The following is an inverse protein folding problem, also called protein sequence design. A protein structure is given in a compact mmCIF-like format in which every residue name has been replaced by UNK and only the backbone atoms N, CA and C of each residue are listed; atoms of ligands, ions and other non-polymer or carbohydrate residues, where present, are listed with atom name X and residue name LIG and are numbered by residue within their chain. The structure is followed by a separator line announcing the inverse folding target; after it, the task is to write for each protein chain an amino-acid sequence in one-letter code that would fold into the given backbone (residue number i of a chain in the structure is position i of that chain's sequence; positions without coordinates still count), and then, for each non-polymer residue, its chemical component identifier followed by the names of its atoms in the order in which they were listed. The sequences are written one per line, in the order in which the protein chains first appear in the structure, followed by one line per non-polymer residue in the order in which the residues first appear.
data_IF_047234779160
#
_entry.id   IF_047234779160
#
_cell.length_a   1.000
_cell.length_b   1.000
_cell.length_c   1.000
_cell.angle_alpha   90.00
_cell.angle_beta   90.00
_cell.angle_gamma   90.00
#
_symmetry.space_group_name_H-M   'P 1'
#
loop_
_entity.id
_entity.type
_entity.pdbx_description
1 polymer ?
#
# COMPACT_ATOMS: atom_id res chain seq x y z
N UNK A 1 10.45 30.64 -6.78
CA UNK A 1 11.11 29.64 -7.26
C UNK A 1 11.60 28.49 -6.14
N UNK A 2 11.09 27.44 -5.74
CA UNK A 2 11.51 26.19 -5.13
C UNK A 2 12.31 25.04 -5.74
N UNK A 3 13.22 24.61 -4.88
CA UNK A 3 14.33 23.51 -5.59
C UNK A 3 13.51 22.26 -4.89
N UNK A 4 13.43 21.52 -5.61
CA UNK A 4 12.09 20.10 -5.42
C UNK A 4 13.15 18.72 -6.21
N UNK A 5 13.15 17.93 -5.53
CA UNK A 5 13.81 16.66 -5.52
C UNK A 5 12.17 15.31 -5.98
N UNK A 6 12.65 15.43 -7.08
CA UNK A 6 11.23 13.88 -7.57
C UNK A 6 11.72 12.64 -7.56
N UNK A 7 11.27 12.01 -6.98
CA UNK A 7 11.65 10.49 -6.93
C UNK A 7 10.97 9.89 -8.26
N UNK A 8 12.04 9.87 -8.79
CA UNK A 8 11.68 9.31 -10.16
C UNK A 8 11.61 7.49 -9.98
N UNK A 9 10.77 6.61 -10.71
CA UNK A 9 10.43 5.02 -10.57
C UNK A 9 10.73 4.70 -12.43
N UNK A 10 11.23 5.86 -12.90
CA UNK A 10 10.88 5.30 -14.56
C UNK A 10 9.66 5.21 -15.38
N UNK A 11 8.80 5.57 -14.75
CA UNK A 11 7.18 5.09 -15.15
C UNK A 11 6.53 6.36 -15.51
N UNK A 12 5.62 6.30 -16.17
CA UNK A 12 4.57 7.41 -16.62
C UNK A 12 4.26 8.99 -15.70
N UNK A 13 3.86 8.28 -14.42
CA UNK A 13 3.15 9.02 -13.36
C UNK A 13 4.66 9.92 -13.05
N UNK A 14 5.44 9.11 -12.56
CA UNK A 14 6.76 10.20 -12.27
C UNK A 14 7.75 11.59 -12.94
N UNK A 15 7.89 10.94 -14.32
CA UNK A 15 8.01 11.92 -15.52
C UNK A 15 6.99 12.55 -15.46
N UNK A 16 5.74 12.76 -15.78
CA UNK A 16 4.63 13.64 -15.35
C UNK A 16 4.88 14.68 -14.51
N UNK A 17 5.11 14.27 -13.36
CA UNK A 17 5.16 15.29 -12.04
C UNK A 17 6.37 16.14 -12.07
N UNK A 18 7.83 15.80 -12.98
CA UNK A 18 8.85 16.51 -13.03
C UNK A 18 8.35 17.51 -13.96
N UNK A 19 7.35 17.02 -15.28
CA UNK A 19 7.04 18.72 -15.85
C UNK A 19 5.74 19.09 -15.49
N UNK A 20 5.17 18.63 -14.40
CA UNK A 20 3.99 19.90 -14.12
C UNK A 20 4.79 20.82 -13.12
N UNK A 21 5.44 20.48 -12.29
CA UNK A 21 6.47 20.84 -11.25
C UNK A 21 7.27 21.56 -12.10
N UNK A 22 8.07 21.33 -13.14
CA UNK A 22 8.86 22.42 -14.23
C UNK A 22 8.14 23.36 -15.01
N UNK A 23 6.45 23.34 -14.89
CA UNK A 23 5.86 24.12 -16.13
C UNK A 23 4.98 25.12 -14.93
N UNK A 24 4.99 25.03 -13.51
CA UNK A 24 5.15 25.96 -12.58
C UNK A 24 6.34 26.73 -12.20
N UNK A 25 7.52 26.53 -12.81
CA UNK A 25 8.53 27.45 -12.65
C UNK A 25 9.53 26.69 -11.60
N UNK A 26 9.46 26.03 -11.03
CA UNK A 26 10.08 25.11 -10.23
C UNK A 26 11.77 24.61 -10.76
N UNK A 27 13.11 24.82 -9.80
CA UNK A 27 13.82 23.60 -10.00
C UNK A 27 13.93 22.29 -9.90
N UNK A 28 13.70 21.50 -10.39
CA UNK A 28 13.38 20.05 -10.80
C UNK A 28 14.69 19.15 -10.58
N UNK A 29 14.94 18.57 -9.87
CA UNK A 29 15.78 17.35 -10.17
C UNK A 29 15.28 16.01 -9.63
N UNK A 30 15.58 14.96 -10.85
CA UNK A 30 15.36 13.57 -10.26
C UNK A 30 15.80 12.89 -9.18
N UNK A 31 15.23 11.74 -8.43
CA UNK A 31 16.19 10.96 -8.19
C UNK A 31 15.33 9.37 -8.09
N UNK A 32 16.78 8.26 -8.59
CA UNK A 32 15.96 6.58 -8.47
C UNK A 32 16.43 6.19 -7.30
N UNK A 33 15.40 5.49 -6.72
CA UNK A 33 15.82 4.66 -5.69
C UNK A 33 15.41 3.46 -5.98
N UNK A 34 16.39 2.51 -6.12
CA UNK A 34 16.97 1.07 -6.74
C UNK A 34 16.27 0.18 -6.18
N UNK A 35 15.01 -0.03 -5.53
CA UNK A 35 13.62 -0.87 -5.62
C UNK A 35 13.21 -1.96 -6.16
N UNK A 36 13.21 -1.83 -7.63
CA UNK A 36 12.89 -2.88 -8.98
C UNK A 36 13.83 -2.26 -9.57
N UNK A 37 13.74 -3.83 -10.87
CA UNK A 37 15.03 -3.83 -11.21
C UNK A 37 15.56 -2.92 -12.08
N UNK A 38 16.85 -3.18 -12.74
CA UNK A 38 17.68 -1.83 -13.53
C UNK A 38 17.04 -1.12 -14.46
N UNK A 39 16.45 -1.61 -15.81
CA UNK A 39 15.10 -1.08 -16.94
C UNK A 39 15.32 0.25 -16.15
N UNK A 40 13.94 0.37 -14.71
CA UNK A 40 13.05 1.17 -14.17
C UNK A 40 14.06 2.57 -14.11
N UNK A 41 15.19 2.24 -13.41
CA UNK A 41 16.43 3.13 -13.27
C UNK A 41 17.44 3.67 -15.07
N UNK A 42 17.31 3.04 -15.64
CA UNK A 42 17.82 2.90 -16.92
C UNK A 42 16.76 4.31 -17.43
N UNK A 43 15.29 4.23 -17.53
CA UNK A 43 14.81 4.66 -18.32
C UNK A 43 14.43 6.24 -17.50
N UNK A 44 14.44 6.31 -16.19
CA UNK A 44 14.37 7.38 -15.42
C UNK A 44 15.56 8.35 -15.83
N UNK A 45 16.78 7.86 -15.38
CA UNK A 45 18.03 8.18 -15.95
C UNK A 45 17.78 9.37 -17.71
N UNK A 46 17.34 8.20 -18.91
CA UNK A 46 17.48 8.62 -19.93
C UNK A 46 16.47 9.78 -20.27
N UNK A 47 15.08 9.68 -19.31
CA UNK A 47 14.20 10.94 -19.27
C UNK A 47 14.76 11.88 -18.45
N UNK A 48 15.62 11.96 -17.42
CA UNK A 48 15.65 12.85 -16.78
C UNK A 48 16.75 13.55 -18.14
N UNK A 49 17.78 12.90 -18.77
CA UNK A 49 18.65 13.36 -19.96
C UNK A 49 18.08 14.32 -20.90
N UNK A 50 16.72 13.38 -21.44
CA UNK A 50 16.49 14.23 -22.36
C UNK A 50 15.40 15.78 -21.68
N UNK A 51 14.49 15.88 -20.41
CA UNK A 51 14.32 16.54 -19.95
C UNK A 51 15.34 17.96 -19.37
N UNK A 52 16.64 17.57 -19.20
CA UNK A 52 17.73 18.52 -18.95
C UNK A 52 17.76 18.36 -17.29
N UNK A 53 17.23 17.57 -16.58
CA UNK A 53 17.38 17.76 -15.24
C UNK A 53 18.13 16.59 -14.59
N UNK A 54 18.75 17.53 -13.49
CA UNK A 54 19.69 16.63 -13.03
C UNK A 54 19.11 14.88 -12.31
N UNK A 55 19.73 13.91 -12.29
CA UNK A 55 19.36 13.17 -11.92
C UNK A 55 20.30 12.40 -10.83
N UNK A 56 19.92 12.04 -9.38
CA UNK A 56 20.33 11.37 -8.43
C UNK A 56 20.01 9.71 -8.19
N UNK A 57 21.17 8.93 -7.78
CA UNK A 57 20.70 7.54 -7.81
C UNK A 57 21.12 7.42 -5.84
N UNK A 58 20.00 6.83 -5.23
CA UNK A 58 20.39 6.98 -3.73
C UNK A 58 20.66 5.33 -3.28
N UNK A 59 21.03 4.94 -2.30
CA UNK A 59 21.26 3.72 -2.18
C UNK A 59 20.46 3.19 -0.97
N UNK A 60 19.22 2.01 -1.05
CA UNK A 60 18.13 2.05 -0.37
C UNK A 60 18.35 0.47 0.09
N UNK A 61 18.85 -0.51 -0.40
CA UNK A 61 18.60 -2.07 -0.89
C UNK A 61 18.89 -2.55 0.41
N UNK A 62 19.63 -2.35 1.56
CA UNK A 62 19.82 -2.68 3.04
C UNK A 62 18.75 -2.02 3.71
N UNK A 63 18.09 -1.43 3.93
CA UNK A 63 17.22 -0.27 4.02
C UNK A 63 15.36 -1.34 3.12
N UNK A 64 15.27 -1.59 2.06
CA UNK A 64 14.11 -1.82 1.41
C UNK A 64 14.59 -3.78 1.91
N UNK A 65 15.61 -4.21 2.18
CA UNK A 65 15.11 -5.64 2.27
C UNK A 65 14.80 -5.93 3.64
N UNK A 66 15.42 -4.92 4.90
CA UNK A 66 15.18 -5.07 6.16
C UNK A 66 13.67 -4.39 6.57
N UNK A 67 13.65 -3.73 6.08
CA UNK A 67 12.06 -2.85 6.20
C UNK A 67 10.87 -3.39 5.75
N UNK A 68 10.97 -3.66 4.15
CA UNK A 68 10.04 -4.12 3.42
C UNK A 68 10.07 -5.78 3.15
N UNK A 69 10.90 -6.64 3.00
CA UNK A 69 10.77 -7.73 2.29
C UNK A 69 10.98 -8.27 3.90
N UNK A 70 11.74 -8.23 4.90
CA UNK A 70 11.96 -8.78 6.04
C UNK A 70 10.50 -8.97 6.90
N UNK A 71 9.56 -7.34 6.95
CA UNK A 71 8.41 -7.17 7.25
C UNK A 71 7.87 -8.14 6.48
N UNK A 72 7.56 -8.42 5.30
CA UNK A 72 6.66 -9.37 4.33
C UNK A 72 7.61 -10.73 4.76
N UNK A 73 8.12 -11.23 4.77
CA UNK A 73 8.23 -12.72 5.36
C UNK A 73 7.85 -13.03 6.30
N UNK A 74 8.02 -12.29 7.65
CA UNK A 74 8.10 -12.07 8.76
C UNK A 74 6.34 -12.50 9.16
N UNK A 75 5.59 -12.08 7.95
CA UNK A 75 4.27 -12.00 8.28
C UNK A 75 3.80 -12.94 8.27
N UNK A 76 3.64 -13.01 6.26
CA UNK A 76 3.61 -14.45 6.07
C UNK A 76 3.52 -15.64 7.05
N UNK A 77 4.54 -15.83 7.66
CA UNK A 77 5.33 -16.60 8.50
C UNK A 77 4.25 -16.40 9.92
N UNK A 78 4.34 -15.72 9.93
CA UNK A 78 2.54 -15.82 11.40
C UNK A 78 0.99 -15.74 10.49
N UNK A 79 1.38 -16.17 9.21
CA UNK A 79 -0.12 -16.35 8.64
C UNK A 79 -0.91 -15.18 8.44
N UNK A 80 -0.03 -13.72 8.39
CA UNK A 80 -0.71 -12.66 8.24
C UNK A 80 -0.53 -12.52 6.27
N UNK A 81 -1.44 -11.70 5.74
CA UNK A 81 -1.66 -11.08 4.54
C UNK A 81 -1.04 -9.69 4.49
N UNK A 82 0.27 -9.06 5.03
CA UNK A 82 0.84 -7.48 4.73
C UNK A 82 0.48 -6.69 3.95
N UNK A 83 0.65 -5.70 3.50
CA UNK A 83 0.57 -4.38 2.94
C UNK A 83 2.22 -3.88 3.11
N UNK A 84 3.15 -4.61 1.43
CA UNK A 84 4.80 -4.16 1.96
C UNK A 84 4.37 -2.83 0.95
N UNK A 85 3.45 -2.05 0.58
CA UNK A 85 3.78 -1.33 -0.42
C UNK A 85 3.65 0.25 0.84
N UNK A 86 2.65 0.31 1.85
CA UNK A 86 2.55 0.96 2.93
C UNK A 86 3.56 0.94 3.43
N UNK A 87 3.96 -0.23 3.64
CA UNK A 87 5.36 -0.03 4.56
C UNK A 87 6.83 0.62 3.72
N UNK A 88 6.58 0.40 2.53
CA UNK A 88 7.70 0.93 1.41
C UNK A 88 7.63 2.07 1.82
N UNK A 89 6.44 3.25 1.43
CA UNK A 89 6.51 4.24 1.81
C UNK A 89 6.51 4.94 2.84
N UNK A 90 5.95 4.33 4.15
CA UNK A 90 6.41 4.56 5.72
C UNK A 90 8.08 4.59 5.57
N UNK A 91 8.78 3.91 5.39
CA UNK A 91 9.82 3.56 6.32
C UNK A 91 11.17 3.76 4.75
N UNK A 92 10.64 3.82 3.75
CA UNK A 92 12.00 3.73 2.45
C UNK A 92 11.50 4.67 1.08
N UNK A 93 10.80 4.58 0.68
CA UNK A 93 10.12 5.51 -0.31
C UNK A 93 10.16 6.96 0.27
N UNK A 94 9.44 7.67 0.79
CA UNK A 94 8.94 8.41 1.12
C UNK A 94 10.05 9.46 2.12
N UNK A 95 10.24 8.16 3.07
CA UNK A 95 11.54 8.80 4.23
C UNK A 95 12.88 8.98 3.40
N UNK A 96 13.34 8.15 2.52
CA UNK A 96 14.65 7.99 2.34
C UNK A 96 14.58 9.35 1.28
N UNK A 97 14.11 9.42 0.29
CA UNK A 97 13.97 10.83 -0.39
C UNK A 97 13.76 12.17 0.38
N UNK A 98 13.17 11.77 1.50
CA UNK A 98 12.90 12.99 2.15
C UNK A 98 14.25 13.50 3.07
N UNK A 99 14.79 12.50 3.45
CA UNK A 99 15.99 13.04 4.50
C UNK A 99 17.27 13.46 3.21
N UNK A 100 17.48 12.32 2.13
CA UNK A 100 18.19 13.19 1.27
C UNK A 100 18.04 14.28 0.71
N UNK A 101 16.96 14.94 0.28
CA UNK A 101 16.46 15.77 -0.21
C UNK A 101 16.92 17.29 0.50
N UNK A 102 16.36 16.95 2.16
CA UNK A 102 17.03 17.83 2.78
C UNK A 102 18.34 18.25 3.35
N UNK A 103 19.21 16.70 3.22
CA UNK A 103 20.73 16.70 3.21
C UNK A 103 21.46 17.22 2.18
N UNK A 104 20.87 17.44 0.93
CA UNK A 104 21.15 17.88 -0.64
C UNK A 104 20.79 19.64 -0.58
N UNK A 105 19.95 19.99 0.40
CA UNK A 105 19.62 21.61 0.35
C UNK A 105 18.69 21.53 -0.47
N UNK A 106 17.87 20.71 -0.62
CA UNK A 106 15.96 20.62 -1.41
C UNK A 106 15.14 21.41 -0.46
N UNK A 107 14.49 22.38 -0.56
CA UNK A 107 13.14 22.26 -0.01
C UNK A 107 11.91 21.73 0.33
N UNK A 108 11.67 20.80 -1.05
CA UNK A 108 10.68 19.87 -0.83
C UNK A 108 11.12 18.63 -1.93
N UNK A 109 10.19 17.49 -1.44
CA UNK A 109 10.04 16.44 -2.19
C UNK A 109 9.08 16.41 -3.27
N UNK A 110 8.61 15.39 -3.76
CA UNK A 110 7.83 15.33 -5.11
C UNK A 110 7.91 13.72 -5.52
N UNK A 111 6.50 13.24 -5.35
CA UNK A 111 6.17 11.96 -6.26
C UNK A 111 5.22 12.09 -7.03
N UNK A 112 5.28 10.74 -7.90
CA UNK A 112 3.82 10.92 -8.83
C UNK A 112 2.94 9.90 -8.44
N UNK A 113 2.50 10.31 -7.20
CA UNK A 113 1.59 9.70 -6.17
C UNK A 113 0.58 10.67 -6.58
N UNK A 114 -0.94 10.10 -6.83
CA UNK A 114 -2.20 10.90 -6.49
C UNK A 114 -2.87 10.93 -5.60
N UNK A 115 -2.35 11.46 -5.14
CA UNK A 115 -2.98 12.12 -3.80
C UNK A 115 -3.08 13.43 -3.72
N UNK A 116 -3.84 14.53 -2.96
CA UNK A 116 -3.75 15.44 -2.20
C UNK A 116 -3.37 15.89 -0.97
N UNK A 117 -2.22 17.05 -1.24
CA UNK A 117 -1.52 17.22 0.54
C UNK A 117 -2.81 18.50 0.99
N UNK A 118 -3.35 18.33 1.89
CA UNK A 118 -4.24 19.34 2.65
C UNK A 118 -4.06 19.26 4.18
N UNK A 119 -4.52 20.17 4.09
CA UNK A 119 -4.40 20.80 6.06
C UNK A 119 -5.70 20.33 6.92
N UNK A 120 -5.78 19.47 7.94
CA UNK A 120 -6.87 19.13 8.27
C UNK A 120 -6.63 18.96 9.84
N UNK A 121 -7.90 19.49 11.19
CA UNK A 121 -7.56 19.28 12.12
C UNK A 121 -6.34 19.53 12.89
N UNK A 122 -5.27 20.91 12.61
CA UNK A 122 -4.57 21.27 12.83
C UNK A 122 -2.77 20.15 12.57
N UNK A 123 -3.34 19.25 11.26
CA UNK A 123 -2.26 18.36 11.09
C UNK A 123 -2.24 18.46 9.41
N UNK A 124 -1.18 18.16 8.60
CA UNK A 124 -0.79 17.61 7.33
C UNK A 124 -1.11 16.56 7.25
N UNK A 125 -1.80 16.12 6.13
CA UNK A 125 -2.38 14.93 5.71
C UNK A 125 -2.65 14.77 4.30
N UNK A 126 -3.13 13.69 3.63
CA UNK A 126 -3.37 13.65 2.33
C UNK A 126 -4.46 13.56 1.80
N UNK A 127 -5.82 13.69 1.12
CA UNK A 127 -7.24 13.55 0.56
C UNK A 127 -6.84 12.90 -0.91
N UNK A 128 -7.76 12.11 -1.23
CA UNK A 128 -7.99 11.31 -2.18
C UNK A 128 -7.59 12.34 -3.43
N UNK A 129 -7.44 11.88 -4.57
CA UNK A 129 -6.98 12.49 -5.69
C UNK A 129 -8.50 12.82 -6.39
N UNK A 130 -8.59 13.66 -7.32
CA UNK A 130 -9.87 13.66 -8.05
C UNK A 130 -10.18 12.82 -8.74
N UNK A 131 -8.99 12.44 -9.25
CA UNK A 131 -9.31 10.82 -10.70
C UNK A 131 -8.92 9.59 -9.83
N UNK A 132 -10.31 9.49 -9.18
CA UNK A 132 -10.19 8.39 -8.16
C UNK A 132 -9.73 6.71 -8.57
N UNK A 133 -10.23 6.65 -9.86
CA UNK A 133 -9.52 4.99 -10.29
C UNK A 133 -7.84 4.91 -10.02
N UNK A 134 -7.08 6.10 -9.92
CA UNK A 134 -6.05 6.18 -9.53
C UNK A 134 -5.58 6.68 -8.32
N UNK A 135 -6.78 7.02 -7.63
CA UNK A 135 -6.09 7.47 -6.22
C UNK A 135 -5.28 6.44 -5.46
N UNK A 136 -3.88 7.41 -5.12
CA UNK A 136 -3.42 6.14 -3.80
C UNK A 136 -3.28 6.35 -2.73
N UNK A 137 -4.00 7.41 -2.16
CA UNK A 137 -4.28 8.30 -0.82
C UNK A 137 -3.75 6.93 0.18
N UNK A 138 -4.66 6.03 -0.20
CA UNK A 138 -4.66 4.96 1.31
C UNK A 138 -3.00 4.01 0.82
N UNK A 139 -2.06 4.25 0.17
CA UNK A 139 -0.95 3.83 0.32
C UNK A 139 -0.02 4.61 1.05
N UNK A 140 -0.26 5.88 1.35
CA UNK A 140 0.17 6.94 1.81
C UNK A 140 -0.12 7.13 3.98
N UNK A 141 -1.04 6.37 3.83
CA UNK A 141 -1.50 5.98 5.07
C UNK A 141 -0.78 5.94 6.30
N UNK A 142 0.20 5.78 6.45
CA UNK A 142 1.45 5.92 7.50
C UNK A 142 2.44 6.76 6.98
N UNK A 143 2.55 7.76 6.35
CA UNK A 143 3.85 8.54 6.16
C UNK A 143 3.96 9.62 6.98
N UNK A 144 4.52 9.81 7.48
CA UNK A 144 4.78 10.26 8.90
C UNK A 144 4.66 12.00 8.12
N UNK A 145 3.49 12.77 9.16
CA UNK A 145 2.85 14.10 8.97
C UNK A 145 4.73 14.94 8.31
N UNK A 146 6.09 14.97 8.87
CA UNK A 146 7.07 15.53 9.23
C UNK A 146 7.21 15.73 7.12
N UNK A 147 7.12 14.58 6.60
CA UNK A 147 7.61 14.35 5.51
C UNK A 147 6.07 14.72 4.76
N UNK A 148 5.43 14.77 4.69
CA UNK A 148 4.32 15.34 4.26
C UNK A 148 4.33 16.98 4.11
N UNK A 149 4.27 17.52 4.95
CA UNK A 149 4.87 18.73 5.08
C UNK A 149 5.65 18.88 4.18
N UNK A 150 6.75 18.66 3.63
CA UNK A 150 7.75 18.48 2.78
C UNK A 150 7.42 17.93 1.63
N UNK A 151 6.25 17.47 1.14
CA UNK A 151 6.12 16.59 -0.13
C UNK A 151 5.16 17.50 -0.94
N UNK A 152 5.00 17.17 -2.20
CA UNK A 152 3.96 17.84 -3.21
C UNK A 152 3.66 16.08 -4.13
N UNK A 153 2.63 16.28 -4.50
CA UNK A 153 1.90 15.25 -5.35
C UNK A 153 1.22 15.66 -6.65
N UNK A 154 1.38 16.36 -7.64
CA UNK A 154 1.98 17.15 -8.51
C UNK A 154 0.53 16.65 -9.51
N UNK A 155 0.24 15.45 -8.82
CA UNK A 155 -0.76 14.69 -10.31
C UNK A 155 -2.25 14.79 -9.38
N UNK A 156 -2.02 15.05 -8.39
CA UNK A 156 -3.62 14.65 -7.43
C UNK A 156 -4.63 15.49 -7.95
N UNK A 157 -4.68 16.51 -8.82
CA UNK A 157 -5.51 17.01 -9.57
C UNK A 157 -5.84 16.41 -10.93
N UNK A 158 -4.77 15.64 -11.58
CA UNK A 158 -4.77 15.56 -12.82
C UNK A 158 -5.67 13.97 -13.11
N UNK A 159 -6.23 13.57 -14.60
CA UNK A 159 -6.60 12.38 -15.20
C UNK A 159 -5.42 11.91 -15.13
N UNK A 160 -5.52 10.26 -16.08
CA UNK A 160 -4.33 9.43 -16.53
C UNK A 160 -4.13 10.15 -17.77
N UNK A 161 -4.93 10.57 -18.67
CA UNK A 161 -4.51 11.18 -19.60
C UNK A 161 -3.72 12.30 -19.92
N UNK A 162 -4.44 13.43 -19.03
CA UNK A 162 -3.59 14.22 -18.66
C UNK A 162 -2.36 14.37 -18.33
N UNK A 163 -1.91 13.19 -17.26
CA UNK A 163 -0.56 12.97 -17.40
C UNK A 163 0.27 12.51 -18.36
N UNK A 164 -0.29 11.50 -19.10
CA UNK A 164 0.23 10.44 -19.96
C UNK A 164 0.48 11.81 -21.58
N UNK A 165 -0.57 12.79 -21.67
CA UNK A 165 0.30 13.64 -22.73
C UNK A 165 1.44 14.94 -22.09
N UNK A 166 1.82 14.97 -20.99
CA UNK A 166 2.71 15.38 -20.77
C UNK A 166 3.90 15.41 -21.22
N UNK A 167 4.12 13.87 -20.83
CA UNK A 167 4.99 12.93 -20.98
C UNK A 167 5.72 12.45 -22.99
N UNK A 168 4.97 12.93 -23.58
CA UNK A 168 4.63 12.60 -25.28
C UNK A 168 6.50 12.21 -25.51
N UNK A 169 7.07 11.73 -26.21
CA UNK A 169 8.14 11.53 -26.85
C UNK A 169 8.79 11.53 -25.45
N UNK A 170 8.59 11.01 -24.38
CA UNK A 170 9.96 10.29 -23.30
C UNK A 170 9.74 9.13 -23.43
N UNK A 171 11.00 8.50 -22.57
CA UNK A 171 11.02 7.10 -22.55
C UNK A 171 10.37 7.24 -20.95
N UNK A 172 9.32 5.93 -21.25
CA UNK A 172 8.27 5.58 -19.75
C UNK A 172 8.10 4.07 -19.72
N UNK A 173 8.50 3.45 -18.71
CA UNK A 173 8.45 2.31 -18.26
C UNK A 173 6.51 2.12 -17.88
N UNK A 174 6.21 0.58 -17.68
CA UNK A 174 5.12 0.26 -17.17
C UNK A 174 4.50 0.55 -15.76
N UNK A 175 3.32 0.85 -15.30
CA UNK A 175 3.54 1.34 -14.46
C UNK A 175 3.98 0.09 -13.12
N UNK A 176 4.23 0.26 -12.27
CA UNK A 176 4.54 -0.28 -11.49
C UNK A 176 3.72 -1.34 -10.55
N UNK A 177 3.67 -2.94 -10.84
CA UNK A 177 2.79 -3.65 -9.87
C UNK A 177 2.93 -3.25 -8.00
N UNK A 178 1.87 -4.08 -7.15
CA UNK A 178 1.79 -4.14 -6.08
C UNK A 178 3.30 -5.03 -5.63
N UNK A 179 4.02 -5.02 -4.41
CA UNK A 179 5.38 -5.95 -4.33
C UNK A 179 5.58 -6.14 -5.00
N UNK A 180 6.56 -4.78 -5.81
CA UNK A 180 7.69 -5.16 -6.69
C UNK A 180 8.61 -6.20 -7.15
N UNK A 181 9.02 -6.22 -5.71
CA UNK A 181 9.77 -7.61 -5.63
C UNK A 181 9.40 -9.15 -5.54
N UNK A 182 8.19 -9.06 -5.79
CA UNK A 182 7.78 -10.82 -6.17
C UNK A 182 7.56 -10.48 -7.95
N UNK A 183 8.31 -11.25 -8.75
CA UNK A 183 8.20 -11.45 -9.98
C UNK A 183 7.66 -12.72 -10.55
N UNK A 184 7.26 -13.47 -9.58
CA UNK A 184 6.47 -15.03 -9.83
C UNK A 184 4.78 -15.04 -9.16
N UNK A 185 3.77 -15.97 -9.48
CA UNK A 185 3.10 -16.25 -8.83
C UNK A 185 3.56 -16.00 -7.22
N UNK A 186 2.50 -15.92 -6.17
CA UNK A 186 2.51 -15.48 -5.10
C UNK A 186 3.29 -16.96 -3.76
N UNK A 187 2.34 -17.72 -4.46
CA UNK A 187 2.78 -19.32 -3.80
C UNK A 187 4.45 -20.08 -4.07
N UNK A 188 4.59 -19.53 -5.27
CA UNK A 188 6.10 -19.69 -5.55
C UNK A 188 7.28 -19.06 -5.25
N UNK A 189 6.51 -17.53 -4.88
CA UNK A 189 7.72 -16.98 -4.11
C UNK A 189 7.29 -17.60 -2.87
N UNK A 190 6.75 -17.70 -2.42
CA UNK A 190 6.30 -18.03 -0.82
C UNK A 190 6.95 -19.42 -0.52
N UNK A 191 7.24 -20.49 -1.63
CA UNK A 191 7.72 -21.94 -1.50
C UNK A 191 9.24 -21.81 -1.63
N UNK A 192 9.47 -20.60 -2.48
CA UNK A 192 11.06 -20.17 -2.70
C UNK A 192 12.14 -19.50 -1.69
N UNK A 193 11.39 -18.59 -0.85
CA UNK A 193 11.63 -17.43 -0.21
C UNK A 193 11.26 -17.72 1.09
N UNK A 194 10.66 -18.83 1.70
CA UNK A 194 10.46 -18.95 2.88
C UNK A 194 9.96 -20.32 3.41
N UNK A 195 9.35 -20.70 2.18
CA UNK A 195 8.68 -22.13 2.45
C UNK A 195 7.29 -22.20 2.76
N UNK A 196 6.66 -23.26 1.73
CA UNK A 196 5.03 -23.72 2.08
C UNK A 196 5.12 -23.85 3.56
N UNK A 197 4.05 -23.96 4.21
CA UNK A 197 3.52 -24.03 5.53
C UNK A 197 3.48 -26.21 5.47
N UNK A 198 3.25 -26.85 6.32
CA UNK A 198 2.58 -28.10 6.57
C UNK A 198 1.53 -28.75 5.89
N UNK A 199 1.07 -29.26 5.17
CA UNK A 199 -0.09 -29.34 4.84
C UNK A 199 -1.21 -29.99 5.90
N UNK A 200 -2.45 -29.31 5.67
CA UNK A 200 -3.62 -29.98 6.75
C UNK A 200 -4.74 -30.03 5.93
N UNK A 201 -6.11 -30.07 7.20
CA UNK A 201 -7.20 -30.35 6.75
C UNK A 201 -8.27 -29.13 6.55
N UNK A 202 -8.55 -29.15 5.32
CA UNK A 202 -10.07 -27.83 4.47
C UNK A 202 -10.98 -28.36 5.16
N UNK A 203 -11.76 -28.07 6.59
CA UNK A 203 -13.03 -27.42 7.10
C UNK A 203 -14.22 -26.46 6.69
N UNK A 204 -15.02 -27.13 6.92
CA UNK A 204 -16.38 -25.79 6.51
C UNK A 204 -16.78 -25.55 7.59
N UNK A 205 -17.59 -24.78 7.78
CA UNK A 205 -18.21 -23.73 8.92
C UNK A 205 -18.70 -24.33 9.96
N UNK A 206 -19.35 -25.73 9.47
CA UNK A 206 -19.55 -26.77 10.65
C UNK A 206 -18.41 -27.89 11.02
N UNK A 207 -17.64 -27.37 10.65
CA UNK A 207 -15.96 -28.54 11.02
C UNK A 207 -16.14 -29.98 10.63
N UNK A 208 -17.28 -30.09 9.41
CA UNK A 208 -16.60 -31.27 8.68
C UNK A 208 -15.56 -31.25 7.55
N UNK A 209 -14.60 -32.13 7.68
CA UNK A 209 -13.45 -32.16 6.57
C UNK A 209 -13.92 -32.63 5.10
N UNK A 210 -13.26 -31.08 4.27
CA UNK A 210 -14.07 -31.37 2.86
C UNK A 210 -12.97 -31.28 2.02
N UNK A 211 -11.40 -31.73 2.28
CA UNK A 211 -10.60 -31.33 1.44
C UNK A 211 -8.97 -31.62 2.19
N UNK A 212 -7.86 -30.68 1.95
CA UNK A 212 -6.74 -30.64 2.28
C UNK A 212 -5.99 -29.30 1.35
N UNK A 213 -5.26 -28.54 2.34
CA UNK A 213 -4.42 -27.65 1.85
C UNK A 213 -3.29 -27.82 1.80
N UNK A 214 -2.39 -27.12 0.95
CA UNK A 214 -0.85 -27.40 0.43
C UNK A 214 0.23 -26.37 1.72
N UNK A 215 -0.83 -25.70 3.08
CA UNK A 215 0.27 -24.88 3.68
C UNK A 215 -0.88 -23.69 4.37
N UNK A 216 -1.09 -22.88 5.21
CA UNK A 216 -1.91 -21.89 5.82
C UNK A 216 -1.60 -20.96 5.21
N UNK A 217 -0.06 -20.71 4.99
CA UNK A 217 1.00 -19.65 4.58
C UNK A 217 0.21 -19.28 2.74
N UNK A 218 0.28 -20.20 2.10
CA UNK A 218 -0.39 -20.21 0.74
C UNK A 218 -1.59 -19.33 0.62
N UNK A 219 -2.10 -19.03 1.94
CA UNK A 219 -3.73 -18.84 1.70
C UNK A 219 -3.83 -17.41 2.22
N UNK A 220 -4.88 -16.67 2.15
CA UNK A 220 -5.34 -15.01 2.39
C UNK A 220 -6.71 -15.45 2.70
N UNK A 221 -7.35 -14.80 3.86
CA UNK A 221 -8.85 -14.33 4.66
C UNK A 221 -9.45 -13.88 3.37
N UNK A 222 -10.70 -14.63 3.22
CA UNK A 222 -11.58 -14.04 2.03
C UNK A 222 -10.92 -14.34 0.38
N UNK A 223 -9.81 -15.46 0.47
CA UNK A 223 -10.14 -15.79 -0.44
C UNK A 223 -10.92 -16.90 -1.42
N UNK A 224 -10.93 -16.85 -2.87
CA UNK A 224 -11.81 -17.44 -3.59
C UNK A 224 -11.20 -18.68 -4.06
N UNK A 225 -9.87 -17.97 -5.01
CA UNK A 225 -9.74 -19.15 -6.29
C UNK A 225 -8.56 -19.72 -5.60
N UNK A 226 -7.96 -20.74 -6.18
CA UNK A 226 -6.77 -21.61 -5.44
C UNK A 226 -7.41 -22.83 -4.39
N UNK A 227 -8.60 -22.63 -3.81
CA UNK A 227 -8.99 -23.20 -2.91
C UNK A 227 -8.91 -25.32 -3.08
N UNK A 228 -9.07 -25.11 -4.48
CA UNK A 228 -9.49 -27.05 -5.01
C UNK A 228 -10.45 -27.24 -4.12
N UNK A 229 -11.19 -27.16 -3.81
CA UNK A 229 -12.92 -27.56 -3.43
C UNK A 229 -14.20 -27.47 -4.84
N UNK A 230 -14.61 -28.49 -4.97
CA UNK A 230 -16.09 -28.37 -5.76
C UNK A 230 -17.01 -28.16 -4.77
N UNK A 231 -18.23 -27.88 -5.47
CA UNK A 231 -19.73 -27.40 -4.70
C UNK A 231 -19.78 -26.07 -4.06
N UNK A 232 -18.41 -24.97 -4.46
CA UNK A 232 -18.12 -23.59 -4.38
C UNK A 232 -19.83 -23.13 -4.66
N UNK A 233 -19.32 -21.42 -4.59
CA UNK A 233 -17.80 -21.03 -4.20
C UNK A 233 -18.27 -21.06 -2.91
N UNK A 234 -16.52 -21.20 -2.71
CA UNK A 234 -15.95 -21.13 -1.43
C UNK A 234 -14.71 -20.11 -1.05
N UNK A 235 -15.04 -19.94 0.22
CA UNK A 235 -13.77 -18.92 0.68
C UNK A 235 -13.62 -18.79 2.27
N UNK A 236 -11.94 -18.58 2.14
CA UNK A 236 -11.28 -18.75 3.45
C UNK A 236 -11.79 -18.10 4.26
N UNK A 237 -12.51 -18.86 5.86
CA UNK A 237 -12.77 -18.23 6.66
C UNK A 237 -11.74 -17.73 8.01
N UNK A 238 -10.91 -18.59 7.62
CA UNK A 238 -9.97 -19.04 8.72
C UNK A 238 -8.95 -19.56 8.21
N UNK A 239 -7.71 -19.72 9.04
CA UNK A 239 -6.58 -20.41 9.24
C UNK A 239 -6.23 -20.08 10.47
N UNK A 240 -6.85 -21.49 10.93
CA UNK A 240 -6.16 -21.89 12.36
C UNK A 240 -5.13 -22.55 12.45
N UNK A 241 -4.25 -21.63 12.64
CA UNK A 241 -2.36 -22.09 13.04
C UNK A 241 -2.05 -23.07 14.28
N UNK A 242 -3.19 -23.40 15.49
CA UNK A 242 -2.87 -24.12 16.39
C UNK A 242 -3.35 -25.50 16.17
N UNK A 243 -4.27 -25.97 14.86
CA UNK A 243 -5.01 -27.47 14.90
C UNK A 243 -4.03 -27.64 12.83
N UNK A 244 -3.66 -26.33 12.91
CA UNK A 244 -3.53 -26.32 11.21
C UNK A 244 -4.28 -26.80 10.47
N UNK A 245 -5.42 -25.87 10.34
CA UNK A 245 -6.95 -26.15 9.53
C UNK A 245 -7.18 -25.29 9.25
N UNK A 246 -7.61 -24.90 7.62
CA UNK A 246 -8.27 -24.14 7.20
C UNK A 246 -9.41 -24.11 6.55
N UNK A 247 -10.32 -22.80 7.04
CA UNK A 247 -11.75 -22.54 7.89
C UNK A 247 -12.26 -22.09 6.39
N UNK A 248 -13.24 -23.35 5.51
CA UNK A 248 -13.86 -22.25 4.63
C UNK A 248 -15.18 -22.21 4.39
N UNK A 249 -16.01 -21.22 4.05
CA UNK A 249 -17.29 -20.92 3.91
C UNK A 249 -18.04 -20.67 2.73
N UNK A 250 -19.24 -20.05 2.90
CA UNK A 250 -19.66 -18.94 1.84
C UNK A 250 -19.66 -17.82 2.01
N UNK A 251 -19.84 -16.54 1.35
CA UNK A 251 -19.87 -15.08 1.39
C UNK A 251 -19.69 -14.53 2.58
N UNK A 252 -21.01 -15.17 2.78
CA UNK A 252 -21.84 -14.63 4.09
C UNK A 252 -20.88 -14.97 5.47
N UNK A 253 -20.18 -15.95 5.56
CA UNK A 253 -19.18 -16.26 6.54
C UNK A 253 -17.72 -15.26 6.45
N UNK A 254 -17.40 -14.33 5.48
CA UNK A 254 -16.50 -13.33 5.39
C UNK A 254 -16.92 -11.83 5.78
N UNK A 255 -18.25 -11.88 5.49
CA UNK A 255 -19.16 -11.19 6.17
C UNK A 255 -19.38 -10.17 7.24
N UNK A 256 -18.23 -9.33 7.68
CA UNK A 256 -17.49 -8.84 8.95
C UNK A 256 -18.01 -7.16 9.53
N UNK A 257 -18.84 -7.08 10.18
CA UNK A 257 -19.27 -5.95 10.55
C UNK A 257 -18.34 -5.13 12.05
N UNK A 258 -17.76 -6.50 12.64
CA UNK A 258 -16.47 -5.96 13.57
C UNK A 258 -15.48 -6.41 13.78
N UNK A 259 -14.55 -6.07 13.38
CA UNK A 259 -13.69 -6.47 13.36
C UNK A 259 -11.74 -5.84 14.27
N UNK A 260 -10.70 -6.41 15.16
CA UNK A 260 -9.63 -5.92 16.03
C UNK A 260 -8.78 -5.41 15.08
N UNK A 261 -8.38 -4.31 15.68
CA UNK A 261 -7.09 -3.52 15.23
C UNK A 261 -6.19 -3.22 16.26
N UNK A 262 -4.94 -2.57 15.60
CA UNK A 262 -3.54 -2.47 16.77
C UNK A 262 -3.05 -1.37 15.76
N UNK A 263 -2.56 -0.66 16.43
CA UNK A 263 -1.29 0.50 16.27
C UNK A 263 -1.83 1.66 15.47
N UNK A 264 -3.05 2.23 16.49
CA UNK A 264 -4.09 2.98 15.58
C UNK A 264 -3.14 4.17 15.65
N UNK A 265 -3.64 5.03 14.64
CA UNK A 265 -3.26 6.61 14.32
C UNK A 265 -3.72 6.82 14.10
N UNK A 266 -4.82 8.19 14.89
CA UNK A 266 -5.75 8.80 13.92
C UNK A 266 -5.44 10.46 14.40
N UNK A 267 -5.17 11.44 13.52
CA UNK A 267 -5.69 12.91 13.34
C UNK A 267 -7.02 13.41 13.96
N UNK A 268 -7.52 12.68 13.38
CA UNK A 268 -9.46 13.34 13.89
C UNK A 268 -10.47 11.82 13.83
N UNK A 269 -11.18 11.60 14.53
CA UNK A 269 -12.31 11.10 14.41
C UNK A 269 -13.81 11.09 14.08
N UNK A 270 -13.72 12.48 13.69
CA UNK A 270 -15.05 13.08 12.95
C UNK A 270 -15.53 11.83 11.65
N UNK A 271 -16.64 11.43 11.74
CA UNK A 271 -17.11 10.55 11.48
C UNK A 271 -16.84 9.92 10.18
N UNK A 272 -15.64 8.82 11.25
CA UNK A 272 -14.66 7.61 9.97
C UNK A 272 -15.46 7.67 9.64
N UNK A 273 -14.81 7.03 7.92
CA UNK A 273 -14.89 5.91 7.38
C UNK A 273 -14.01 4.93 7.05
N UNK A 274 -13.94 3.25 7.04
CA UNK A 274 -12.79 2.58 6.85
C UNK A 274 -12.93 1.90 5.65
N UNK A 275 -11.58 2.02 4.70
CA UNK A 275 -10.95 0.70 3.68
C UNK A 275 -10.07 0.14 4.51
N UNK A 276 -10.68 -1.17 4.71
CA UNK A 276 -9.98 -2.26 4.79
C UNK A 276 -8.61 -2.80 3.69
N UNK A 277 -8.67 -2.31 2.51
CA UNK A 277 -8.31 -3.24 1.55
C UNK A 277 -8.19 -1.71 0.57
N UNK A 278 -7.02 -2.02 -0.24
CA UNK A 278 -6.77 -0.44 -1.33
C UNK A 278 -8.00 -1.09 -2.50
N UNK A 279 -8.41 0.27 -2.98
CA UNK A 279 -9.62 0.14 -3.88
C UNK A 279 -10.93 -0.82 -3.33
N UNK A 280 -11.07 -1.08 -2.65
CA UNK A 280 -12.23 -1.20 -1.71
C UNK A 280 -12.83 -0.01 -0.69
N UNK A 281 -14.22 0.37 -1.37
CA UNK A 281 -15.16 1.26 -1.11
C UNK A 281 -14.91 1.32 0.16
N UNK A 282 -15.05 2.90 1.11
CA UNK A 282 -14.88 2.98 2.24
C UNK A 282 -16.22 2.65 3.09
N UNK A 283 -16.31 2.21 4.45
CA UNK A 283 -17.52 2.16 5.06
C UNK A 283 -17.44 2.86 6.60
N UNK A 284 -18.74 3.70 6.27
CA UNK A 284 -18.68 4.34 7.81
C UNK A 284 -18.77 3.42 8.70
N UNK A 285 -17.62 4.00 9.75
CA UNK A 285 -17.56 3.07 10.69
C UNK A 285 -17.47 3.75 12.68
N UNK A 286 -17.54 2.53 13.47
CA UNK A 286 -17.03 3.20 14.81
C UNK A 286 -15.61 2.79 15.54
N UNK A 287 -14.84 3.51 16.01
CA UNK A 287 -13.73 3.04 16.62
C UNK A 287 -14.27 2.85 17.94
N UNK A 288 -14.36 1.44 18.43
CA UNK A 288 -14.02 1.28 19.86
C UNK A 288 -13.29 1.15 20.81
N UNK A 289 -12.64 1.21 22.14
CA UNK A 289 -11.72 1.34 23.21
C UNK A 289 -12.29 0.27 23.46
N UNK A 290 -12.18 -0.68 24.36
CA UNK A 290 -12.34 -1.93 25.46
C UNK A 290 -11.71 -1.40 26.43
N UNK A 291 -12.04 -1.59 27.90
CA UNK A 291 -11.67 -1.90 29.32
C UNK A 291 -10.82 -3.07 29.50
N UNK A 292 -10.19 -3.26 28.46
CA UNK A 292 -9.17 -4.36 28.51
C UNK A 292 -7.88 -4.15 27.19
N UNK A 293 -7.76 -2.93 26.86
CA UNK A 293 -6.86 -2.10 26.17
C UNK A 293 -7.29 -2.72 24.36
N UNK A 294 -8.21 -3.40 24.48
CA UNK A 294 -8.41 -3.60 22.78
C UNK A 294 -9.26 -2.78 21.56
N UNK A 295 -8.64 -2.70 20.64
CA UNK A 295 -9.19 -1.64 19.73
C UNK A 295 -10.14 -2.54 18.71
N UNK A 296 -11.32 -2.00 18.53
CA UNK A 296 -12.03 -2.56 17.70
C UNK A 296 -12.78 -1.13 16.81
N UNK A 297 -12.93 -2.12 14.96
CA UNK A 297 -13.47 -1.16 14.29
C UNK A 297 -15.00 -1.63 13.95
N UNK A 298 -16.47 -1.34 14.41
CA UNK A 298 -17.63 -1.28 13.92
C UNK A 298 -17.70 -1.03 12.79
N UNK A 299 -18.00 -1.65 11.63
CA UNK A 299 -18.55 -1.32 10.35
C UNK A 299 -19.67 -1.20 10.15
N UNK A 300 -20.49 0.22 9.57
CA UNK A 300 -21.85 0.28 9.73
C UNK A 300 -22.56 -1.06 8.70
N UNK A 301 -21.67 -1.19 7.51
CA UNK A 301 -21.88 -1.74 6.68
C UNK A 301 -20.98 -3.33 6.77
N UNK A 302 -21.31 -4.01 6.63
CA UNK A 302 -20.45 -5.47 6.73
C UNK A 302 -19.41 -5.51 5.85
N UNK A 303 -18.00 -5.48 6.08
CA UNK A 303 -16.73 -5.36 5.26
C UNK A 303 -16.19 -6.74 4.52
N UNK A 304 -16.13 -6.95 3.60
CA UNK A 304 -15.77 -8.18 3.01
C UNK A 304 -14.59 -8.62 3.86
N UNK A 305 -13.97 -9.31 4.58
CA UNK A 305 -13.29 -10.23 5.31
C UNK A 305 -11.83 -9.18 5.43
N UNK A 306 -11.69 -8.79 6.42
CA UNK A 306 -10.81 -7.91 7.52
C UNK A 306 -9.91 -8.69 7.53
N UNK A 307 -8.47 -8.89 6.85
CA UNK A 307 -7.63 -9.95 6.87
C UNK A 307 -6.29 -9.23 8.05
N UNK A 308 -5.88 -10.02 8.39
CA UNK A 308 -4.86 -9.65 9.74
C UNK A 308 -3.51 -9.20 8.85
N UNK A 309 -2.60 -8.45 9.20
CA UNK A 309 -1.62 -8.18 8.55
C UNK A 309 -2.18 -6.67 7.75
N UNK A 310 -3.55 -6.61 6.91
CA UNK A 310 -3.65 -5.22 6.32
C UNK A 310 -3.90 -4.22 7.27
N UNK A 311 -3.89 -2.95 6.16
CA UNK A 311 -4.32 -1.77 6.83
C UNK A 311 -5.83 -1.40 7.01
N UNK A 312 -6.22 -1.19 8.05
CA UNK A 312 -7.48 -0.39 7.75
C UNK A 312 -7.08 1.26 8.25
N UNK A 313 -8.03 1.87 6.86
CA UNK A 313 -7.09 3.13 6.11
C UNK A 313 -8.51 4.17 6.74
N UNK A 314 -8.59 4.77 7.72
CA UNK A 314 -9.67 5.77 8.26
C UNK A 314 -9.80 6.96 7.63
N UNK A 315 -10.90 7.67 6.73
CA UNK A 315 -11.31 8.79 5.64
C UNK A 315 -12.58 9.40 7.16
N UNK A 316 -12.11 10.84 6.79
CA UNK A 316 -13.41 11.76 6.84
C UNK A 316 -13.48 12.51 5.62
N UNK A 317 -14.92 11.99 4.79
CA UNK A 317 -15.37 12.19 3.23
C UNK A 317 -13.76 11.84 2.23
N UNK A 318 -13.41 12.58 2.05
CA UNK A 318 -12.20 12.18 0.72
C UNK A 318 -10.77 12.62 1.55
N UNK A 319 -10.67 12.92 3.24
CA UNK A 319 -9.45 13.14 3.38
C UNK A 319 -8.91 11.93 4.78
N UNK A 320 -7.99 11.57 4.22
CA UNK A 320 -7.18 10.42 5.23
C UNK A 320 -7.20 11.22 6.80
N UNK A 321 -7.97 10.42 7.78
CA UNK A 321 -7.75 10.60 9.17
C UNK A 321 -7.17 9.62 9.84
N UNK A 322 -6.50 8.57 9.34
CA UNK A 322 -5.07 8.34 10.39
C UNK A 322 -5.09 6.32 9.22
N UNK A 323 -4.69 5.41 10.20
CA UNK A 323 -4.87 4.49 10.13
C UNK A 323 -4.66 3.26 11.05
N UNK A 324 -4.91 1.83 11.31
CA UNK A 324 -4.37 0.92 12.03
C UNK A 324 -3.87 -0.39 11.69
N UNK A 325 -3.59 -1.44 12.35
CA UNK A 325 -3.08 -2.81 11.24
C UNK A 325 -4.47 -3.75 11.61
N UNK A 326 -4.84 -4.52 11.03
CA UNK A 326 -6.00 -5.90 11.22
C UNK A 326 -5.24 -7.03 11.71
N UNK A 327 -5.98 -7.17 12.74
CA UNK A 327 -5.33 -8.36 13.84
C UNK A 327 -6.07 -9.45 13.62
N UNK A 328 -7.52 -9.25 13.41
CA UNK A 328 -8.56 -10.44 13.89
C UNK A 328 -9.94 -9.91 13.41
#
# INVERSE_FOLDING_TARGET
MARILVGMSGGTDSTAAVLVLRSYGHEVSGASLPICGRESIDTAIKASEQIGIKHYLIPIQNLFKTQVIEYFKSSIIRNETPNPCVMCNQMVKMHVLHKFAMQMGFEYIATGHYAKKISYAGHVTVAKADYEIKDQSYMLARVDETVLQKCLFPLGTLTRAEAESKISGLPATPPSQDACFINMPMRDWIAREIGIGQPGEIVDTMGNVIGEHSGLNAFTHGQREGIGLAGGPWYVVKKDVKTNTLVVGHKENVQISRFRVTDLRLISDDKPQVMIRYRSNPVECKIEHENNGDIFVSAKTPVFAPTPGQFAVFYSRNILIGSAIITE
#
